data_IF_878047242984
#
_entry.id   IF_878047242984
#
_cell.length_a   1.000
_cell.length_b   1.000
_cell.length_c   1.000
_cell.angle_alpha   90.00
_cell.angle_beta   90.00
_cell.angle_gamma   90.00
#
_symmetry.space_group_name_H-M   'P 1'
#
loop_
_entity.id
_entity.type
_entity.pdbx_description
1 polymer ?
#
# COMPACT_ATOMS: atom_id res chain seq x y z
N UNK A 1 -6.36 -5.75 2.78
CA UNK A 1 -6.95 -6.62 3.45
C UNK A 1 -8.42 -5.91 3.14
N UNK A 2 -9.17 -6.92 2.34
CA UNK A 2 -11.07 -6.45 2.36
C UNK A 2 -11.21 -7.38 3.28
N UNK A 3 -10.93 -6.99 4.41
CA UNK A 3 -12.06 -7.90 5.66
C UNK A 3 -13.02 -7.22 6.23
N UNK A 4 -14.22 -7.52 4.41
CA UNK A 4 -15.70 -7.33 5.03
C UNK A 4 -16.44 -7.65 3.71
N UNK A 5 -16.30 -9.55 4.56
CA UNK A 5 -17.21 -9.83 3.47
C UNK A 5 -17.31 -11.82 4.57
N UNK A 6 -17.03 -11.21 5.80
CA UNK A 6 -17.61 -12.69 6.71
C UNK A 6 -18.67 -12.56 6.49
N UNK A 7 -19.64 -13.49 5.62
CA UNK A 7 -20.78 -13.70 5.85
C UNK A 7 -21.26 -14.03 4.57
N UNK A 8 -21.11 -15.81 4.31
CA UNK A 8 -21.51 -16.80 3.29
C UNK A 8 -22.00 -16.49 2.51
N UNK A 9 -21.54 -16.06 0.68
CA UNK A 9 -21.75 -15.59 -0.66
C UNK A 9 -21.04 -16.53 -1.41
N UNK A 10 -21.93 -17.51 -1.96
CA UNK A 10 -21.85 -18.42 -2.64
C UNK A 10 -21.65 -17.45 -4.26
N UNK A 11 -19.83 -18.11 -5.13
CA UNK A 11 -19.96 -17.81 -5.97
C UNK A 11 -20.48 -16.60 -6.76
N UNK A 12 -20.48 -15.26 -6.32
CA UNK A 12 -21.12 -13.64 -6.73
C UNK A 12 -19.91 -13.77 -7.69
N UNK A 13 -20.88 -13.61 -9.01
CA UNK A 13 -20.47 -13.49 -10.96
C UNK A 13 -20.16 -12.11 -10.74
N UNK A 14 -19.15 -11.46 -11.27
CA UNK A 14 -18.68 -10.37 -11.90
C UNK A 14 -19.35 -9.59 -11.49
N UNK A 15 -20.31 -9.64 -12.20
CA UNK A 15 -21.77 -8.21 -12.26
C UNK A 15 -22.71 -8.15 -10.63
N UNK A 16 -22.58 -9.42 -10.12
CA UNK A 16 -23.42 -9.54 -8.55
C UNK A 16 -22.72 -8.33 -7.78
N UNK A 17 -21.20 -8.37 -7.81
CA UNK A 17 -20.09 -7.54 -7.28
C UNK A 17 -20.18 -6.11 -7.27
N UNK A 18 -20.22 -5.71 -8.93
CA UNK A 18 -20.66 -4.85 -9.25
C UNK A 18 -21.62 -4.04 -9.01
N UNK A 19 -22.73 -4.94 -8.92
CA UNK A 19 -23.85 -3.83 -8.45
C UNK A 19 -23.61 -3.47 -6.93
N UNK A 20 -23.67 -4.27 -6.35
CA UNK A 20 -23.19 -4.36 -4.95
C UNK A 20 -21.91 -2.70 -4.58
N UNK A 21 -21.25 -3.00 -5.06
CA UNK A 21 -20.22 -1.56 -5.68
C UNK A 21 -20.67 -0.69 -5.71
N UNK A 22 -22.10 -0.42 -6.95
CA UNK A 22 -22.52 0.23 -7.48
C UNK A 22 -24.01 0.96 -5.91
N UNK A 23 -24.58 -0.04 -5.71
CA UNK A 23 -25.28 0.59 -4.53
C UNK A 23 -24.79 1.35 -3.55
N UNK A 24 -23.23 0.93 -2.84
CA UNK A 24 -22.70 1.11 -1.81
C UNK A 24 -21.85 2.58 -2.26
N UNK A 25 -21.50 2.89 -3.62
CA UNK A 25 -20.66 4.16 -3.69
C UNK A 25 -20.85 4.85 -4.82
N UNK A 26 -22.18 4.55 -5.77
CA UNK A 26 -22.93 5.58 -6.87
C UNK A 26 -23.29 7.07 -5.69
N UNK A 27 -22.84 8.18 -5.77
CA UNK A 27 -22.91 9.30 -6.06
C UNK A 27 -22.18 9.34 -4.36
N UNK A 28 -20.81 8.84 -4.47
CA UNK A 28 -20.45 9.20 -2.83
C UNK A 28 -18.98 8.96 -3.39
N UNK A 29 -18.16 9.77 -2.94
CA UNK A 29 -16.51 10.11 -2.54
C UNK A 29 -15.99 8.94 -2.11
N UNK A 30 -15.04 8.27 -2.88
CA UNK A 30 -14.42 7.22 -2.29
C UNK A 30 -12.82 7.20 -2.29
N UNK A 31 -12.71 6.45 -1.53
CA UNK A 31 -10.78 5.87 -1.44
C UNK A 31 -10.95 4.32 -1.71
N UNK A 32 -10.31 3.87 -3.16
CA UNK A 32 -10.07 2.36 -3.23
C UNK A 32 -8.50 1.87 -3.12
N UNK A 33 -7.99 1.29 -2.53
CA UNK A 33 -6.49 0.48 -2.30
C UNK A 33 -6.71 -0.73 -2.82
N UNK A 34 -6.15 -0.95 -3.87
CA UNK A 34 -6.03 -2.30 -4.24
C UNK A 34 -4.57 -2.75 -4.17
N UNK A 35 -4.19 -3.35 -3.24
CA UNK A 35 -2.89 -3.77 -2.17
C UNK A 35 -2.45 -5.21 -2.74
N UNK A 36 -1.50 -4.69 -3.06
CA UNK A 36 0.09 -6.26 -3.27
C UNK A 36 -0.80 -6.97 -4.41
N UNK A 37 -0.93 -5.97 -5.94
CA UNK A 37 -1.26 -6.82 -6.95
C UNK A 37 -0.65 -7.51 -8.23
N UNK A 38 -0.80 -8.26 -8.72
CA UNK A 38 0.67 -9.36 -9.52
C UNK A 38 -0.04 -9.76 -10.92
N UNK A 39 -1.55 -9.76 -11.20
CA UNK A 39 -2.00 -9.69 -12.27
C UNK A 39 -1.66 -8.46 -13.48
N UNK A 40 -0.43 -9.17 -14.83
CA UNK A 40 -0.31 -9.03 -15.36
C UNK A 40 -1.15 -8.70 -16.88
N UNK A 41 -2.06 -9.21 -16.72
CA UNK A 41 -3.35 -9.37 -17.89
C UNK A 41 -4.13 -8.23 -18.28
N UNK A 42 -3.50 -7.67 -19.34
CA UNK A 42 -4.00 -6.16 -19.94
C UNK A 42 -5.78 -6.52 -19.60
N UNK A 43 -6.24 -7.45 -20.63
CA UNK A 43 -7.87 -7.56 -20.87
C UNK A 43 -8.54 -7.56 -19.63
N UNK A 44 -7.80 -7.91 -18.37
CA UNK A 44 -8.25 -8.33 -17.00
C UNK A 44 -8.74 -6.95 -16.25
N UNK A 45 -7.26 -6.02 -16.38
CA UNK A 45 -7.36 -4.53 -16.15
C UNK A 45 -8.20 -3.31 -16.96
N UNK A 46 -8.34 -3.75 -17.93
CA UNK A 46 -9.35 -3.53 -18.92
C UNK A 46 -11.15 -3.46 -18.73
N UNK A 47 -11.23 -5.30 -18.18
CA UNK A 47 -12.42 -5.04 -17.90
C UNK A 47 -12.64 -4.55 -16.57
N UNK A 48 -11.60 -4.38 -15.72
CA UNK A 48 -11.90 -3.90 -14.51
C UNK A 48 -12.18 -2.25 -14.21
N UNK A 49 -11.25 -1.40 -15.17
CA UNK A 49 -11.53 -0.03 -15.47
C UNK A 49 -13.06 0.30 -15.85
N UNK A 50 -13.19 -0.33 -17.30
CA UNK A 50 -14.77 -0.69 -17.95
C UNK A 50 -15.50 -0.46 -16.76
N UNK A 51 -15.74 -1.67 -15.81
CA UNK A 51 -16.21 -1.90 -14.79
C UNK A 51 -16.49 -0.70 -13.82
N UNK A 52 -15.47 -0.22 -13.30
CA UNK A 52 -15.45 0.66 -12.19
C UNK A 52 -15.75 2.18 -12.73
N UNK A 53 -15.86 2.03 -14.00
CA UNK A 53 -16.21 3.25 -15.24
C UNK A 53 -17.94 3.66 -14.83
N UNK A 54 -18.64 2.50 -14.42
CA UNK A 54 -19.61 2.41 -14.52
C UNK A 54 -20.59 2.46 -12.87
N UNK A 55 -19.32 2.89 -11.99
CA UNK A 55 -20.09 2.92 -10.24
C UNK A 55 -20.63 4.49 -9.99
N UNK A 56 -20.71 5.30 -11.20
CA UNK A 56 -21.17 7.13 -10.68
C UNK A 56 -20.79 7.59 -9.93
N UNK A 57 -19.30 7.53 -9.68
CA UNK A 57 -18.90 8.03 -8.75
C UNK A 57 -18.80 9.61 -8.47
N UNK A 58 -18.60 9.84 -7.08
CA UNK A 58 -18.69 11.81 -7.17
C UNK A 58 -17.32 12.45 -7.23
N UNK A 59 -17.35 13.87 -7.72
CA UNK A 59 -15.78 13.84 -8.56
C UNK A 59 -14.81 13.86 -6.93
N UNK A 60 -13.61 13.70 -7.47
CA UNK A 60 -12.55 13.67 -6.36
C UNK A 60 -12.64 12.00 -5.74
N UNK A 61 -13.18 10.78 -6.32
CA UNK A 61 -13.17 9.81 -6.00
C UNK A 61 -11.54 9.11 -6.38
N UNK A 62 -10.70 7.94 -6.02
CA UNK A 62 -9.91 7.67 -6.50
C UNK A 62 -9.54 6.23 -6.32
N UNK A 63 -8.75 5.87 -6.68
CA UNK A 63 -8.07 4.59 -6.38
C UNK A 63 -6.63 5.04 -6.78
N UNK A 64 -5.95 3.36 -5.80
CA UNK A 64 -4.42 3.55 -5.34
C UNK A 64 -3.93 2.17 -5.74
N UNK A 65 -2.90 1.78 -6.66
CA UNK A 65 -2.38 -0.04 -6.36
C UNK A 65 -1.33 0.55 -6.32
N UNK A 66 -1.15 -0.44 -4.86
CA UNK A 66 0.20 -0.90 -5.13
C UNK A 66 0.73 -2.32 -5.67
N UNK A 67 2.20 -2.59 -6.23
CA UNK A 67 2.85 -3.79 -6.95
C UNK A 67 4.14 -3.24 -7.14
N UNK A 68 4.69 -4.40 -6.80
CA UNK A 68 5.85 -4.24 -7.01
C UNK A 68 6.10 -5.09 -8.83
N UNK A 69 5.44 -4.94 -9.35
CA UNK A 69 5.29 -5.19 -10.85
C UNK A 69 5.65 -4.31 -11.59
N UNK A 70 6.46 -3.16 -11.97
CA UNK A 70 6.34 -2.40 -13.54
C UNK A 70 5.25 -2.47 -14.34
N UNK A 71 5.27 -3.81 -14.72
CA UNK A 71 4.16 -4.09 -15.99
C UNK A 71 2.45 -3.91 -15.41
N UNK A 72 2.53 -4.55 -14.49
CA UNK A 72 1.62 -3.97 -13.48
C UNK A 72 1.01 -2.37 -13.51
N UNK A 73 2.14 -1.76 -12.81
CA UNK A 73 2.35 -0.11 -12.75
C UNK A 73 2.20 0.45 -14.10
N UNK A 74 2.50 -0.09 -14.95
CA UNK A 74 2.14 0.51 -16.43
C UNK A 74 0.36 0.32 -17.02
N UNK A 75 0.00 -0.98 -16.62
CA UNK A 75 -1.18 -1.07 -17.07
C UNK A 75 -2.37 -0.52 -16.72
N UNK A 76 -1.99 0.19 -15.10
CA UNK A 76 -2.92 0.84 -14.19
C UNK A 76 -3.23 2.36 -14.06
N UNK A 77 -1.52 2.79 -14.75
CA UNK A 77 -1.37 3.61 -14.07
C UNK A 77 -2.32 5.30 -14.84
N UNK A 78 -2.79 5.84 -14.49
CA UNK A 78 -3.68 7.18 -15.20
C UNK A 78 -2.62 8.61 -14.43
N UNK A 79 -2.16 8.19 -13.41
CA UNK A 79 -1.57 9.75 -13.05
C UNK A 79 0.45 9.34 -13.10
N UNK A 80 1.21 10.48 -13.14
CA UNK A 80 2.75 9.84 -13.00
C UNK A 80 2.75 8.99 -11.69
N UNK A 81 3.36 8.17 -11.51
CA UNK A 81 3.97 7.41 -10.16
C UNK A 81 4.46 7.93 -9.33
N UNK A 82 4.26 7.79 -8.31
CA UNK A 82 5.00 8.30 -7.12
C UNK A 82 6.09 7.50 -7.25
N UNK A 83 7.55 8.14 -7.05
CA UNK A 83 9.03 7.43 -6.88
C UNK A 83 8.72 7.00 -5.53
N UNK A 84 9.20 6.23 -5.01
CA UNK A 84 9.72 5.65 -3.71
C UNK A 84 11.27 5.30 -3.07
N UNK A 85 11.51 6.45 -2.82
CA UNK A 85 12.94 6.58 -2.63
C UNK A 85 13.58 5.90 -1.64
N UNK A 86 14.71 5.49 -1.61
CA UNK A 86 15.36 4.76 -0.19
C UNK A 86 15.29 5.82 0.80
N UNK A 87 15.48 5.49 1.90
CA UNK A 87 15.52 6.43 3.25
C UNK A 87 17.37 6.73 3.58
N UNK A 88 17.20 8.04 4.15
CA UNK A 88 18.36 7.89 4.41
C UNK A 88 18.76 7.32 5.72
N UNK A 89 20.23 7.26 5.93
CA UNK A 89 20.83 6.34 7.22
C UNK A 89 20.01 6.91 8.51
N UNK A 90 19.81 8.21 8.75
CA UNK A 90 19.06 8.83 9.68
C UNK A 90 17.74 8.63 9.69
N UNK A 91 17.03 8.31 9.05
CA UNK A 91 15.25 7.81 8.71
C UNK A 91 16.00 6.61 9.05
N UNK A 92 16.29 5.47 8.85
CA UNK A 92 16.82 4.01 8.64
C UNK A 92 16.81 3.89 10.59
N UNK A 93 17.80 4.93 11.14
CA UNK A 93 18.30 5.37 12.49
C UNK A 93 16.88 5.54 13.49
N UNK A 94 16.50 6.16 12.51
CA UNK A 94 14.99 6.52 13.75
C UNK A 94 14.15 5.43 13.53
N UNK A 95 13.90 4.65 12.85
CA UNK A 95 12.70 3.21 12.95
C UNK A 95 13.86 2.66 13.25
N UNK A 96 14.67 2.46 13.98
CA UNK A 96 15.56 1.37 14.21
C UNK A 96 15.23 1.94 16.01
N UNK A 97 15.90 2.72 16.29
CA UNK A 97 15.68 3.60 17.81
C UNK A 97 14.25 3.68 18.24
N UNK A 98 13.27 3.62 17.30
CA UNK A 98 12.11 4.08 17.79
C UNK A 98 11.44 2.18 18.12
N UNK A 99 11.45 1.26 17.17
CA UNK A 99 11.60 -0.10 17.37
C UNK A 99 12.06 -0.42 18.97
N UNK A 100 13.35 -0.07 19.13
CA UNK A 100 14.04 -0.39 20.42
C UNK A 100 13.84 0.22 21.53
N UNK A 101 13.06 1.26 21.72
CA UNK A 101 12.81 2.01 22.35
C UNK A 101 10.73 2.31 22.52
N UNK A 102 10.41 0.71 22.74
CA UNK A 102 9.19 0.94 22.71
C UNK A 102 8.30 1.60 23.64
N UNK A 103 8.80 1.73 25.23
CA UNK A 103 8.21 2.04 26.05
C UNK A 103 8.33 3.79 26.79
N UNK A 104 9.05 4.68 25.36
CA UNK A 104 9.27 5.82 25.31
C UNK A 104 10.59 6.43 26.42
N UNK A 105 11.00 5.35 26.59
CA UNK A 105 13.30 6.24 26.63
C UNK A 105 13.51 6.80 25.63
N UNK A 106 13.89 7.91 25.73
CA UNK A 106 14.73 8.63 24.35
C UNK A 106 16.29 8.42 25.15
N UNK A 107 16.77 8.07 26.25
CA UNK A 107 17.99 7.80 26.42
C UNK A 107 18.57 6.97 26.22
N UNK A 108 19.56 6.54 24.92
CA UNK A 108 20.20 5.56 24.66
C UNK A 108 21.57 6.00 24.72
N UNK A 109 21.99 5.23 25.38
CA UNK A 109 23.67 5.33 26.23
C UNK A 109 24.41 5.56 25.01
N UNK A 110 25.55 6.68 24.66
CA UNK A 110 25.92 7.14 23.60
C UNK A 110 26.58 5.39 22.74
N UNK A 111 27.05 4.84 23.49
CA UNK A 111 27.49 3.17 23.03
C UNK A 111 26.70 2.92 22.11
N UNK A 112 25.48 2.38 21.86
CA UNK A 112 24.23 1.63 22.14
C UNK A 112 23.93 2.62 20.58
N UNK A 113 24.04 3.85 20.95
CA UNK A 113 23.69 4.88 19.79
C UNK A 113 24.69 4.97 18.44
N UNK A 114 25.83 4.85 18.77
CA UNK A 114 26.87 4.81 18.07
C UNK A 114 26.40 3.20 16.88
N UNK A 115 26.51 1.87 17.77
CA UNK A 115 26.07 0.49 17.42
C UNK A 115 24.75 0.60 16.32
N UNK A 116 23.80 1.08 16.68
CA UNK A 116 22.55 1.41 15.78
C UNK A 116 22.64 1.89 14.87
N UNK A 117 23.29 3.38 14.93
CA UNK A 117 23.79 4.05 13.48
C UNK A 117 24.14 2.95 12.71
N UNK A 118 25.40 2.08 13.06
CA UNK A 118 25.78 1.64 12.29
C UNK A 118 25.07 0.29 11.71
N UNK A 119 23.80 -0.17 12.73
CA UNK A 119 22.95 -1.17 11.79
C UNK A 119 22.03 -0.39 11.22
N UNK A 120 21.90 1.24 11.30
CA UNK A 120 20.88 1.49 10.18
C UNK A 120 21.68 1.56 8.38
N UNK A 121 22.67 2.03 9.21
CA UNK A 121 23.32 2.02 7.58
C UNK A 121 23.49 0.70 7.00
N UNK A 122 23.90 -0.24 7.98
CA UNK A 122 23.72 -1.74 6.79
C UNK A 122 21.98 -2.02 6.72
N UNK A 123 20.65 -1.09 6.98
CA UNK A 123 19.81 -1.41 6.56
C UNK A 123 19.37 -0.66 4.80
N UNK A 124 20.50 -0.04 4.39
CA UNK A 124 20.61 0.56 2.83
C UNK A 124 19.19 0.94 2.64
N UNK A 125 18.93 2.11 3.49
CA UNK A 125 17.53 2.76 2.92
C UNK A 125 16.48 1.72 2.81
N UNK A 126 16.16 0.77 3.22
CA UNK A 126 15.03 0.02 3.41
C UNK A 126 14.37 -0.08 4.65
N UNK A 127 12.97 0.47 4.98
CA UNK A 127 12.39 0.83 5.87
C UNK A 127 12.36 -0.48 6.71
N UNK A 128 12.04 -1.93 5.95
CA UNK A 128 11.36 -2.99 6.45
C UNK A 128 13.21 -3.70 6.92
N UNK A 129 14.71 -3.42 6.55
CA UNK A 129 15.11 -4.29 6.98
C UNK A 129 15.54 -2.71 8.47
N UNK A 130 15.51 -1.97 8.39
CA UNK A 130 15.31 -1.09 9.54
C UNK A 130 14.03 -1.53 10.93
N UNK A 131 13.19 -2.24 10.59
CA UNK A 131 12.45 -2.26 11.67
C UNK A 131 12.44 -3.84 12.35
N UNK A 132 13.25 -4.61 11.16
CA UNK A 132 13.14 -6.17 11.69
C UNK A 132 14.58 -6.02 12.52
N UNK A 133 15.38 -5.11 12.66
CA UNK A 133 16.53 -5.31 13.54
C UNK A 133 16.06 -4.45 14.84
N UNK A 134 15.72 -3.66 14.64
CA UNK A 134 15.32 -2.82 16.04
C UNK A 134 14.31 -3.26 17.14
#
# INVERSE_FOLDING_TARGET
MLELLSGRVATTSQQALLEKLREKLSGKRYFLVLDDVWNEESEKWESLKSCLSKLNSAPGSKIIVTTRSGKVASLTETLPRPKLDLLSTDECWSILKHAACSDGSSDIPLGLERIGREIAKNCGGLPLTAQING
#
